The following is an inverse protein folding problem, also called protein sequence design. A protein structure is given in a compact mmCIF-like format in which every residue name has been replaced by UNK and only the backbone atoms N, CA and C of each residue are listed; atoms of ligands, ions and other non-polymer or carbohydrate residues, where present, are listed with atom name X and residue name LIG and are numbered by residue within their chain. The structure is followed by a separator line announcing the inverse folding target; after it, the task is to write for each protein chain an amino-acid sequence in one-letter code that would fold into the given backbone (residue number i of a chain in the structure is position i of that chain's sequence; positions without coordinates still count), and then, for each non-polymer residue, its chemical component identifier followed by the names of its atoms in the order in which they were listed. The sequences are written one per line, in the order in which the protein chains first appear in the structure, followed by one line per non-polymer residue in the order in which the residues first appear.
data_IF_215201625954
#
_entry.id   IF_215201625954
#
_cell.length_a   1.000
_cell.length_b   1.000
_cell.length_c   1.000
_cell.angle_alpha   90.00
_cell.angle_beta   90.00
_cell.angle_gamma   90.00
#
_symmetry.space_group_name_H-M   'P 1'
#
loop_
_entity.id
_entity.type
_entity.pdbx_description
1 polymer ?
#
# COMPACT_ATOMS: atom_id res chain seq x y z
N UNK A 1 -20.81 4.38 17.62
CA UNK A 1 -19.55 4.09 17.36
C UNK A 1 -19.65 3.09 16.69
N UNK A 2 -20.68 2.06 16.84
CA UNK A 2 -20.47 0.74 15.77
C UNK A 2 -21.30 1.15 15.01
N UNK A 3 -22.30 2.06 14.70
CA UNK A 3 -22.93 2.49 13.45
C UNK A 3 -21.45 3.39 12.66
N UNK A 4 -20.71 3.84 13.26
CA UNK A 4 -20.03 4.30 11.92
C UNK A 4 -18.86 3.03 11.29
N UNK A 5 -18.72 1.90 11.80
CA UNK A 5 -18.29 0.93 11.38
C UNK A 5 -19.64 -0.06 10.17
N UNK A 6 -20.83 0.13 10.60
CA UNK A 6 -21.97 -1.06 10.31
C UNK A 6 -22.23 -0.06 9.11
N UNK A 7 -22.50 1.21 8.97
CA UNK A 7 -23.31 1.82 8.20
C UNK A 7 -23.02 1.64 6.75
N UNK A 8 -21.91 1.25 6.51
CA UNK A 8 -21.97 1.10 5.03
C UNK A 8 -21.81 -0.61 4.53
N UNK A 9 -22.58 -0.97 5.45
CA UNK A 9 -22.78 -2.35 5.50
C UNK A 9 -24.57 -2.67 5.55
N UNK A 10 -24.66 -1.89 6.03
CA UNK A 10 -26.41 -1.97 6.08
C UNK A 10 -27.33 -2.60 5.34
N UNK A 11 -26.74 -2.31 3.76
CA UNK A 11 -27.65 -2.63 2.54
C UNK A 11 -26.59 -3.34 1.23
N UNK A 12 -25.38 -3.69 2.32
CA UNK A 12 -24.31 -4.25 0.91
C UNK A 12 -25.14 -6.07 0.86
N UNK A 13 -24.98 -6.44 0.04
CA UNK A 13 -24.80 -7.90 -0.11
C UNK A 13 -24.20 -9.01 0.29
N UNK A 14 -24.04 -9.76 1.26
CA UNK A 14 -23.30 -10.79 1.89
C UNK A 14 -22.12 -11.03 1.10
N UNK A 15 -22.16 -11.24 -0.42
CA UNK A 15 -20.97 -11.61 -0.74
C UNK A 15 -19.75 -10.33 -1.28
N UNK A 16 -20.48 -9.31 -0.82
CA UNK A 16 -20.19 -7.80 -1.01
C UNK A 16 -19.16 -7.44 0.33
N UNK A 17 -19.78 -7.98 1.16
CA UNK A 17 -19.25 -8.32 2.54
C UNK A 17 -17.85 -8.98 3.09
N UNK A 18 -18.49 -10.12 2.44
CA UNK A 18 -17.03 -11.41 2.24
C UNK A 18 -15.95 -11.44 1.76
N UNK A 19 -15.92 -10.61 0.26
CA UNK A 19 -14.92 -9.85 -0.31
C UNK A 19 -13.86 -9.04 0.09
N UNK A 20 -14.79 -7.89 0.57
CA UNK A 20 -14.18 -6.72 1.70
C UNK A 20 -13.60 -7.30 2.97
N UNK A 21 -14.00 -8.68 3.50
CA UNK A 21 -13.59 -8.97 4.72
C UNK A 21 -12.30 -9.90 4.01
N UNK A 22 -12.16 -10.54 2.91
CA UNK A 22 -11.15 -11.32 2.41
C UNK A 22 -9.99 -10.25 2.17
N UNK A 23 -10.23 -9.20 1.61
CA UNK A 23 -9.16 -7.82 1.57
C UNK A 23 -8.54 -7.04 2.70
N UNK A 24 -9.40 -7.26 3.83
CA UNK A 24 -9.00 -7.23 5.35
C UNK A 24 -7.96 -7.52 5.20
N UNK A 25 -8.02 -8.61 5.21
CA UNK A 25 -7.70 -9.96 6.03
C UNK A 25 -6.32 -10.59 5.47
N UNK A 26 -6.04 -10.24 4.07
CA UNK A 26 -5.34 -11.02 3.12
C UNK A 26 -3.99 -9.22 2.98
N UNK A 27 -4.79 -8.28 3.47
CA UNK A 27 -3.97 -7.16 3.40
C UNK A 27 -3.39 -6.53 4.40
N UNK A 28 -3.67 -7.35 5.36
CA UNK A 28 -3.14 -7.47 7.16
C UNK A 28 -2.57 -8.27 7.02
N UNK A 29 -2.43 -9.64 6.42
CA UNK A 29 -1.52 -10.93 6.50
C UNK A 29 -0.37 -10.47 5.33
N UNK A 30 -0.81 -9.67 4.24
CA UNK A 30 0.48 -8.97 2.94
C UNK A 30 1.68 -8.36 4.37
N UNK A 31 1.12 -7.00 4.80
CA UNK A 31 1.61 -6.51 5.54
C UNK A 31 3.07 -6.97 6.76
N UNK A 32 2.45 -7.93 7.10
CA UNK A 32 2.74 -9.28 8.12
C UNK A 32 4.15 -9.78 7.68
N UNK A 33 3.70 -10.14 6.24
CA UNK A 33 4.47 -11.36 5.87
C UNK A 33 5.84 -10.02 5.35
N UNK A 34 5.79 -9.06 5.01
CA UNK A 34 6.26 -8.35 4.42
C UNK A 34 7.54 -7.91 5.50
N UNK A 35 7.00 -7.31 6.99
CA UNK A 35 7.80 -7.21 8.18
C UNK A 35 8.73 -8.37 8.08
N UNK A 36 8.44 -9.99 8.03
CA UNK A 36 9.01 -10.73 8.03
C UNK A 36 9.68 -11.28 6.99
N UNK A 37 9.88 -10.27 5.94
CA UNK A 37 10.70 -10.71 4.84
C UNK A 37 10.35 -11.71 3.93
N UNK A 38 9.00 -12.23 4.17
CA UNK A 38 8.81 -13.40 4.01
C UNK A 38 7.88 -12.89 2.27
N UNK A 39 8.07 -13.97 1.26
CA UNK A 39 7.83 -13.78 -0.47
C UNK A 39 6.11 -13.67 -0.30
N UNK A 40 5.90 -14.87 0.99
CA UNK A 40 3.89 -14.23 1.09
C UNK A 40 3.31 -13.38 0.94
N UNK A 41 4.35 -11.75 1.02
CA UNK A 41 3.79 -11.18 0.69
C UNK A 41 2.91 -10.80 -0.29
N UNK A 42 3.74 -11.15 -1.36
CA UNK A 42 3.31 -10.80 -2.97
C UNK A 42 1.48 -11.72 -2.97
N UNK A 43 1.68 -13.07 -2.63
CA UNK A 43 0.27 -13.08 -2.88
C UNK A 43 -1.13 -13.09 -1.99
N UNK A 44 -0.63 -13.01 -0.84
CA UNK A 44 -1.30 -12.22 0.07
C UNK A 44 -1.91 -10.48 -0.57
N UNK A 45 -0.54 -9.83 -1.20
CA UNK A 45 -1.18 -8.52 -1.73
C UNK A 45 -2.24 -8.81 -2.95
N UNK A 46 -1.73 -9.31 -3.95
CA UNK A 46 -2.07 -9.72 -4.83
C UNK A 46 -3.78 -9.84 -4.74
N UNK A 47 -3.93 -11.22 -4.14
CA UNK A 47 -5.45 -11.38 -3.63
C UNK A 47 -5.95 -9.57 -3.21
N UNK A 48 -5.72 -9.63 -2.63
CA UNK A 48 -6.71 -8.16 -1.69
C UNK A 48 -6.64 -7.06 -2.94
N UNK A 49 -5.78 -6.74 -3.65
CA UNK A 49 -5.77 -5.97 -4.50
C UNK A 49 -6.28 -6.44 -5.98
N UNK A 50 -6.33 -7.36 -6.58
CA UNK A 50 -7.43 -7.78 -7.71
C UNK A 50 -9.23 -7.86 -7.12
N UNK A 51 -9.21 -8.36 -5.59
CA UNK A 51 -10.57 -8.12 -5.23
C UNK A 51 -10.57 -6.73 -4.92
N UNK A 52 -10.02 -5.63 -4.70
CA UNK A 52 -10.56 -3.96 -4.89
C UNK A 52 -10.54 -3.79 -6.06
N UNK A 53 -9.71 -4.09 -7.09
CA UNK A 53 -9.60 -3.81 -8.64
C UNK A 53 -11.60 -3.91 -9.04
N UNK A 54 -11.85 -5.36 -9.07
CA UNK A 54 -13.36 -5.98 -9.08
C UNK A 54 -14.29 -4.74 -8.11
N UNK A 55 -14.07 -4.52 -6.81
CA UNK A 55 -15.38 -4.17 -5.93
C UNK A 55 -15.57 -2.49 -6.70
N UNK A 56 -14.02 -2.10 -6.83
CA UNK A 56 -14.16 -0.26 -7.13
C UNK A 56 -14.83 -0.58 -8.36
N UNK A 57 -14.58 -1.43 -8.95
CA UNK A 57 -15.30 -1.42 -10.65
C UNK A 57 -16.71 -1.69 -10.74
N UNK A 58 -17.43 -2.50 -9.60
CA UNK A 58 -18.64 -2.83 -9.62
C UNK A 58 -19.38 -1.58 -8.75
N UNK A 59 -18.58 -0.78 -8.15
CA UNK A 59 -19.07 0.31 -7.65
C UNK A 59 -18.66 2.09 -8.73
N UNK A 60 -18.07 2.16 -9.72
CA UNK A 60 -17.88 2.70 -10.40
C UNK A 60 -16.52 4.01 -10.04
N UNK A 61 -15.73 3.24 -9.15
CA UNK A 61 -14.94 4.57 -8.64
C UNK A 61 -13.47 4.21 -9.70
N UNK A 62 -13.42 4.32 -10.90
CA UNK A 62 -12.45 4.00 -11.35
C UNK A 62 -10.69 5.07 -11.66
N UNK A 63 -11.02 5.61 -10.47
CA UNK A 63 -9.92 6.43 -9.97
C UNK A 63 -8.85 5.21 -9.23
N UNK A 64 -9.94 4.68 -7.98
CA UNK A 64 -9.29 4.43 -7.23
C UNK A 64 -9.05 2.91 -7.76
N UNK A 65 -9.69 2.40 -8.37
CA UNK A 65 -9.41 1.08 -9.34
C UNK A 65 -8.03 0.76 -9.99
N UNK A 66 -7.91 1.96 -10.97
CA UNK A 66 -6.29 1.95 -11.28
C UNK A 66 -5.47 2.13 -10.45
N UNK A 67 -5.66 2.51 -9.68
CA UNK A 67 -4.62 2.88 -8.35
C UNK A 67 -4.42 1.26 -7.69
N UNK A 68 -5.95 0.17 -7.49
CA UNK A 68 -5.26 -1.11 -7.14
C UNK A 68 -4.63 -1.69 -8.16
N UNK A 69 -4.88 -1.80 -9.36
CA UNK A 69 -4.70 -2.19 -10.51
C UNK A 69 -3.27 -1.86 -10.72
N UNK A 70 -2.77 -1.09 -10.58
CA UNK A 70 -1.12 -0.56 -9.89
C UNK A 70 -0.22 -1.38 -8.96
N UNK A 71 -1.02 -1.72 -8.04
CA UNK A 71 -0.56 -2.35 -6.37
C UNK A 71 -0.40 -3.81 -7.09
N UNK A 72 -1.82 -4.57 -7.72
CA UNK A 72 -1.24 -5.88 -8.48
C UNK A 72 -0.23 -6.10 -9.50
N UNK A 73 -0.14 -5.18 -10.26
CA UNK A 73 1.30 -4.87 -11.14
C UNK A 73 2.52 -4.91 -10.33
N UNK A 74 3.02 -4.12 -9.37
CA UNK A 74 3.64 -3.74 -8.40
C UNK A 74 3.97 -5.24 -7.67
N UNK A 75 2.87 -5.72 -7.26
CA UNK A 75 2.69 -7.03 -6.40
C UNK A 75 3.86 -8.37 -6.88
N UNK A 76 3.27 -8.17 -8.59
CA UNK A 76 3.75 -9.01 -9.71
C UNK A 76 5.29 -8.85 -9.72
N UNK A 77 5.80 -7.74 -9.78
CA UNK A 77 7.04 -7.10 -10.06
C UNK A 77 7.82 -7.76 -8.58
N UNK A 78 7.55 -7.27 -7.56
CA UNK A 78 8.09 -7.24 -6.38
C UNK A 78 8.14 -8.92 -6.10
N UNK A 79 7.36 -9.68 -6.69
CA UNK A 79 7.07 -11.53 -6.40
C UNK A 79 8.43 -12.04 -7.45
N UNK A 80 8.55 -11.50 -8.55
CA UNK A 80 9.30 -11.68 -9.39
C UNK A 80 10.99 -11.36 -8.40
N UNK A 81 11.03 -10.37 -7.97
CA UNK A 81 12.77 -9.79 -7.20
C UNK A 81 12.71 -10.18 -6.66
N UNK A 82 11.67 -10.80 -5.57
CA UNK A 82 12.43 -11.49 -4.31
C UNK A 82 12.44 -12.91 -4.45
N UNK A 83 11.42 -13.22 -5.34
CA UNK A 83 11.90 -14.55 -6.00
C UNK A 83 13.35 -15.13 -6.43
N UNK A 84 14.04 -13.93 -7.43
CA UNK A 84 15.22 -14.30 -7.74
C UNK A 84 16.04 -14.10 -6.88
N UNK A 85 15.98 -13.47 -5.59
CA UNK A 85 16.67 -13.49 -4.39
C UNK A 85 17.08 -14.32 -3.75
N UNK A 86 16.45 -15.82 -4.03
CA UNK A 86 16.63 -17.45 -3.13
C UNK A 86 17.84 -18.19 -3.54
N UNK A 87 18.49 -17.69 -4.43
CA UNK A 87 20.04 -18.27 -4.74
C UNK A 87 20.74 -17.52 -3.28
N UNK A 88 22.08 -18.57 -2.60
CA UNK A 88 22.79 -18.50 -1.86
C UNK A 88 23.93 -17.25 -1.98
N UNK A 89 24.10 -17.13 -3.27
CA UNK A 89 24.90 -15.90 -4.11
C UNK A 89 24.02 -14.50 -4.32
N UNK A 90 22.71 -14.73 -4.13
CA UNK A 90 21.72 -13.79 -4.80
C UNK A 90 20.88 -13.21 -4.18
N UNK A 91 20.94 -13.30 -2.40
CA UNK A 91 20.27 -13.05 -2.16
C UNK A 91 19.86 -11.35 -1.89
N UNK A 92 19.05 -11.00 -2.48
CA UNK A 92 18.05 -9.57 -2.48
C UNK A 92 17.95 -8.82 -1.04
N UNK A 93 19.36 -8.26 -0.31
CA UNK A 93 19.15 -8.32 1.25
C UNK A 93 18.38 -6.42 1.32
N UNK A 94 17.89 -6.46 2.57
CA UNK A 94 17.94 -5.14 2.92
C UNK A 94 18.51 -4.34 2.74
N UNK A 95 18.35 -3.37 2.18
CA UNK A 95 19.61 -2.30 2.51
C UNK A 95 18.76 -0.70 1.83
N UNK A 96 19.62 0.32 2.27
CA UNK A 96 18.92 1.96 2.07
C UNK A 96 18.85 2.22 0.92
N UNK A 97 18.24 3.02 0.72
CA UNK A 97 17.86 4.01 -0.69
C UNK A 97 19.42 4.57 -1.12
N UNK A 98 19.95 4.54 -2.31
CA UNK A 98 21.25 5.16 -2.76
C UNK A 98 20.43 6.51 -3.36
N UNK A 99 21.10 7.26 -3.73
CA UNK A 99 20.80 8.51 -4.47
C UNK A 99 20.19 8.62 -5.75
N UNK A 100 20.51 7.73 -6.20
CA UNK A 100 19.33 7.44 -7.65
C UNK A 100 18.31 7.36 -7.15
N UNK A 101 18.18 6.03 -6.20
CA UNK A 101 17.05 5.30 -5.81
C UNK A 101 15.98 6.08 -5.62
N UNK A 102 16.78 7.33 -4.37
CA UNK A 102 15.63 8.26 -4.00
C UNK A 102 14.96 9.23 -5.21
N UNK A 103 15.94 9.92 -6.25
CA UNK A 103 15.46 10.80 -7.65
C UNK A 103 14.37 10.01 -7.87
N UNK A 104 14.51 8.50 -8.06
CA UNK A 104 13.71 7.84 -8.59
C UNK A 104 12.27 7.62 -8.09
N UNK A 105 12.41 7.42 -6.30
CA UNK A 105 10.97 7.84 -6.13
C UNK A 105 10.46 8.92 -5.92
N UNK A 106 11.02 9.93 -5.97
CA UNK A 106 10.59 11.12 -5.99
C UNK A 106 9.88 11.28 -7.68
N UNK A 107 10.24 10.83 -8.68
CA UNK A 107 9.78 10.95 -9.86
C UNK A 107 8.40 9.87 -9.48
N UNK A 108 8.83 9.08 -9.16
CA UNK A 108 7.39 8.18 -9.26
C UNK A 108 6.08 9.03 -8.62
N UNK A 109 6.77 9.46 -7.05
CA UNK A 109 6.08 10.60 -6.66
C UNK A 109 5.20 11.18 -7.33
N UNK A 110 5.80 12.01 -7.93
CA UNK A 110 5.11 13.15 -9.06
C UNK A 110 4.27 12.79 -10.21
N UNK A 111 4.91 11.89 -10.90
CA UNK A 111 3.94 11.14 -11.93
C UNK A 111 2.83 10.72 -11.60
N UNK A 112 2.92 10.11 -10.08
CA UNK A 112 1.63 9.45 -9.54
C UNK A 112 0.74 10.82 -9.46
N UNK A 113 1.33 12.03 -8.69
CA UNK A 113 -0.10 12.81 -8.51
C UNK A 113 -0.45 13.32 -9.97
N UNK A 114 0.37 13.45 -11.23
CA UNK A 114 -0.10 14.16 -12.08
C UNK A 114 -1.06 12.79 -12.78
N UNK A 115 -0.73 11.52 -12.78
CA UNK A 115 -1.53 10.82 -13.19
C UNK A 115 -2.92 10.78 -12.63
N UNK A 116 -3.14 10.68 -11.35
CA UNK A 116 -3.94 10.83 -10.65
C UNK A 116 -5.10 12.20 -10.46
N UNK A 117 -4.01 13.26 -10.85
CA UNK A 117 -4.95 14.56 -11.36
C UNK A 117 -5.50 14.10 -12.61
N UNK A 118 -4.63 13.70 -13.78
CA UNK A 118 -5.71 13.69 -15.12
C UNK A 118 -6.61 12.56 -15.42
N UNK A 119 -6.33 11.53 -14.16
CA UNK A 119 -7.64 10.49 -14.18
C UNK A 119 -8.72 11.14 -13.50
N UNK A 120 -8.38 12.58 -12.61
CA UNK A 120 -10.01 13.07 -11.66
C UNK A 120 -10.08 14.19 -13.25
N UNK A 121 -9.63 14.74 -13.89
CA UNK A 121 -10.10 15.41 -14.64
C UNK A 121 -11.04 14.63 -15.94
N UNK A 122 -10.29 13.38 -16.12
CA UNK A 122 -10.89 12.27 -17.74
C UNK A 122 -11.95 12.02 -17.35
N UNK A 123 -12.39 11.77 -16.00
CA UNK A 123 -13.67 11.53 -15.63
C UNK A 123 -14.56 12.16 -14.67
N UNK A 124 -14.57 13.52 -15.18
CA UNK A 124 -15.03 14.51 -14.48
C UNK A 124 -15.48 14.69 -13.00
N UNK A 125 -14.15 14.41 -12.47
CA UNK A 125 -14.61 14.05 -11.25
C UNK A 125 -14.20 14.95 -10.12
N UNK A 126 -15.50 15.71 -9.38
CA UNK A 126 -15.33 17.33 -8.64
C UNK A 126 -14.25 16.90 -7.96
N UNK A 127 -13.02 18.02 -7.95
CA UNK A 127 -12.09 17.96 -7.40
C UNK A 127 -12.21 18.59 -5.85
N UNK A 128 -12.35 18.43 -4.68
CA UNK A 128 -12.62 19.10 -3.38
C UNK A 128 -10.81 19.10 -2.90
N UNK A 129 -10.88 19.85 -1.43
CA UNK A 129 -10.08 20.03 -0.93
C UNK A 129 -9.29 18.89 -0.48
N UNK A 130 -10.27 17.65 -0.20
CA UNK A 130 -9.59 16.84 -0.01
C UNK A 130 -9.03 15.66 -1.18
N UNK A 131 -9.41 16.09 -1.87
CA UNK A 131 -8.91 15.10 -3.24
C UNK A 131 -7.25 15.35 -3.03
N UNK A 132 -6.56 16.46 -2.56
CA UNK A 132 -5.86 16.63 -3.14
C UNK A 132 -4.17 15.89 -2.23
N UNK A 133 -5.13 15.68 -0.96
CA UNK A 133 -4.26 15.19 0.13
C UNK A 133 -4.46 13.22 -0.43
N UNK A 134 -5.65 13.16 -0.80
CA UNK A 134 -5.97 11.37 -1.50
C UNK A 134 -4.66 11.93 -2.89
N UNK A 135 -4.19 12.25 -4.00
CA UNK A 135 -3.00 12.84 -5.07
C UNK A 135 -1.75 12.21 -4.20
N UNK A 136 -1.42 13.22 -3.23
CA UNK A 136 0.13 13.01 -2.42
C UNK A 136 -0.47 11.65 -1.39
N UNK A 137 -1.18 11.11 -1.05
CA UNK A 137 -0.62 9.93 0.23
C UNK A 137 -0.49 8.99 -1.48
N UNK A 138 -1.41 9.25 -2.21
CA UNK A 138 -1.43 7.94 -3.30
C UNK A 138 0.59 8.02 -3.93
N UNK A 139 0.95 8.99 -4.14
CA UNK A 139 2.31 9.36 -4.38
C UNK A 139 3.03 8.78 -3.39
N UNK A 140 2.97 8.98 -2.49
CA UNK A 140 3.88 8.35 -0.71
C UNK A 140 3.66 6.65 -1.48
N UNK A 141 2.62 6.42 -1.33
CA UNK A 141 2.59 4.97 -1.33
C UNK A 141 2.70 4.13 -3.19
N UNK A 142 2.71 4.90 -3.75
CA UNK A 142 3.83 4.73 -5.02
C UNK A 142 5.26 4.26 -5.21
N UNK A 143 5.54 4.91 -4.42
CA UNK A 143 6.91 5.26 -4.22
C UNK A 143 7.39 4.49 -3.09
N UNK A 144 6.89 3.99 -2.53
CA UNK A 144 6.68 3.37 -0.92
C UNK A 144 6.66 1.84 -1.41
N UNK A 145 5.72 1.40 -2.71
CA UNK A 145 5.65 -0.17 -2.89
C UNK A 145 6.99 -0.61 -3.51
N UNK A 146 7.56 0.32 -4.90
CA UNK A 146 8.63 0.33 -5.35
C UNK A 146 9.75 0.10 -4.68
N UNK A 147 9.67 0.84 -3.61
CA UNK A 147 11.22 0.60 -2.51
C UNK A 147 10.70 -0.87 -1.82
N UNK A 148 9.48 -0.98 -1.80
CA UNK A 148 9.06 -2.18 -0.85
C UNK A 148 9.91 -3.86 -1.82
N UNK A 149 9.44 -3.46 -3.30
CA UNK A 149 10.00 -4.37 -4.29
C UNK A 149 11.13 -4.70 -4.51
N UNK A 150 12.00 -3.82 -3.47
CA UNK A 150 13.40 -3.86 -3.62
C UNK A 150 13.95 -3.48 -2.67
N UNK A 151 13.04 -3.82 -1.44
CA UNK A 151 13.59 -4.56 -0.08
C UNK A 151 14.85 -2.77 0.80
N UNK A 152 14.07 -1.86 0.28
CA UNK A 152 14.75 -0.53 1.00
C UNK A 152 13.94 -0.45 1.98
N UNK A 153 14.39 0.03 2.96
CA UNK A 153 13.64 0.10 4.18
C UNK A 153 12.85 1.27 4.21
N UNK A 154 13.32 2.60 3.91
CA UNK A 154 12.71 3.96 3.72
C UNK A 154 11.31 3.37 2.87
N UNK A 155 10.82 1.78 2.22
CA UNK A 155 9.44 1.92 2.57
C UNK A 155 8.67 2.12 3.71
N UNK A 156 9.22 1.42 4.91
CA UNK A 156 8.51 1.61 6.12
C UNK A 156 7.81 2.93 6.38
N UNK A 157 9.47 4.14 6.23
CA UNK A 157 8.96 5.26 6.30
C UNK A 157 7.60 6.12 5.38
N UNK A 158 7.52 5.47 4.52
CA UNK A 158 6.46 6.43 3.64
C UNK A 158 5.28 5.58 3.98
N UNK A 159 5.54 4.10 3.98
CA UNK A 159 4.00 4.14 4.31
C UNK A 159 3.73 4.12 5.70
N UNK A 160 4.57 4.77 6.70
CA UNK A 160 3.80 5.36 8.21
C UNK A 160 3.18 6.96 7.23
N UNK A 161 4.22 7.82 6.86
CA UNK A 161 3.64 8.66 6.64
C UNK A 161 2.80 8.35 5.85
N UNK A 162 2.02 8.17 5.01
CA UNK A 162 0.65 7.55 4.06
C UNK A 162 -0.21 7.53 4.94
N UNK A 163 -0.23 6.52 5.43
CA UNK A 163 -0.86 5.87 6.66
C UNK A 163 -1.33 7.23 7.56
N UNK A 164 -0.81 7.55 8.55
CA UNK A 164 -1.12 8.72 9.39
C UNK A 164 -1.92 10.24 8.66
N UNK A 165 -1.46 9.80 7.26
CA UNK A 165 -2.17 11.16 6.27
C UNK A 165 -3.91 10.85 6.26
N UNK A 166 -3.80 9.23 5.67
CA UNK A 166 -5.22 8.41 5.12
C UNK A 166 -5.98 8.13 6.04
N UNK A 167 -5.55 7.47 7.02
CA UNK A 167 -6.44 7.40 8.60
C UNK A 167 -7.27 8.37 8.81
N UNK A 168 -7.29 9.88 9.55
CA UNK A 168 -7.34 10.92 9.50
C UNK A 168 -8.82 10.89 8.38
N UNK A 169 -8.49 10.98 7.16
CA UNK A 169 -9.29 11.13 5.73
C UNK A 169 -10.08 10.23 5.80
N UNK A 170 -9.89 9.03 5.94
CA UNK A 170 -10.78 8.29 5.81
C UNK A 170 -11.88 8.08 6.53
N UNK A 171 -11.64 8.81 8.11
CA UNK A 171 -12.18 8.79 9.49
C UNK A 171 -13.32 9.75 8.41
N UNK A 172 -12.71 11.31 8.90
CA UNK A 172 -13.62 12.53 8.15
C UNK A 172 -14.68 11.89 6.83
N UNK A 173 -14.22 11.22 6.00
CA UNK A 173 -15.24 10.34 4.75
C UNK A 173 -15.95 9.37 5.59
N UNK A 174 -16.38 8.98 6.46
CA UNK A 174 -17.29 8.14 7.21
C UNK A 174 -16.80 6.57 6.84
N UNK A 175 -15.56 6.37 6.72
CA UNK A 175 -14.88 5.26 6.13
C UNK A 175 -14.27 4.19 7.33
N UNK A 176 -15.27 4.25 8.16
CA UNK A 176 -14.65 3.83 9.87
C UNK A 176 -14.03 2.46 9.29
N UNK A 177 -14.16 1.46 8.41
CA UNK A 177 -13.51 0.20 7.98
C UNK A 177 -12.56 0.54 7.57
N UNK A 178 -12.23 1.09 6.70
CA UNK A 178 -10.61 1.60 5.96
C UNK A 178 -10.04 2.17 6.97
N UNK A 179 -10.46 3.25 7.78
CA UNK A 179 -9.16 4.08 8.78
C UNK A 179 -9.23 3.23 9.74
N UNK A 180 -9.90 1.97 10.22
CA UNK A 180 -9.37 1.34 11.12
C UNK A 180 -7.88 0.05 10.55
N UNK A 181 -8.24 0.12 9.36
CA UNK A 181 -7.30 -0.91 8.52
C UNK A 181 -5.88 -0.27 8.27
N UNK A 182 -6.11 1.21 7.86
CA UNK A 182 -4.77 1.85 7.73
C UNK A 182 -4.21 2.27 9.44
N UNK A 183 -5.19 2.24 10.52
CA UNK A 183 -4.57 2.67 11.66
C UNK A 183 -3.55 1.09 12.14
N UNK A 184 -4.22 -0.06 11.75
CA UNK A 184 -3.94 -1.27 11.91
C UNK A 184 -2.20 -1.23 11.15
N UNK A 185 -2.19 -0.78 9.79
CA UNK A 185 -1.36 -1.24 8.65
C UNK A 185 -0.03 -0.02 9.64
N UNK A 186 -0.62 0.95 10.13
CA UNK A 186 0.49 2.39 10.76
C UNK A 186 1.19 1.29 11.78
N UNK A 187 0.94 0.57 12.40
CA UNK A 187 0.84 -0.44 13.89
C UNK A 187 2.17 -1.13 13.22
N UNK A 188 1.74 -1.83 11.90
CA UNK A 188 2.56 -3.37 11.43
C UNK A 188 3.71 -2.14 10.97
N UNK A 189 3.57 -1.06 10.11
CA UNK A 189 4.77 -0.59 9.07
C UNK A 189 5.86 -0.28 10.67
N UNK A 190 5.24 0.38 11.65
CA UNK A 190 6.56 0.85 12.97
C UNK A 190 7.34 -0.23 13.00
N UNK A 191 6.44 -1.38 13.39
CA UNK A 191 7.03 -2.70 13.99
C UNK A 191 7.43 -3.28 12.57
N UNK A 192 7.48 -2.89 12.03
CA UNK A 192 8.45 -3.58 10.94
C UNK A 192 9.72 -2.91 10.48
N UNK A 193 9.75 -1.73 10.47
CA UNK A 193 10.50 -0.33 10.12
C UNK A 193 11.84 -0.81 10.91
N UNK A 194 11.13 -1.25 12.51
CA UNK A 194 12.27 -1.54 13.51
C UNK A 194 12.95 -3.09 13.62
N UNK A 195 11.81 -3.34 13.06
CA UNK A 195 12.26 -5.32 12.56
C UNK A 195 13.72 -5.02 11.72
N UNK A 196 13.35 -4.58 10.16
CA UNK A 196 14.29 -4.17 9.20
C UNK A 196 15.55 -3.09 9.89
N UNK A 197 15.23 -1.92 10.51
CA UNK A 197 16.59 -1.31 10.96
C UNK A 197 17.48 -2.41 11.62
N UNK A 198 17.01 -3.14 12.56
CA UNK A 198 17.66 -4.08 13.39
C UNK A 198 18.59 -4.85 12.65
N UNK A 199 18.15 -5.22 11.21
CA UNK A 199 18.35 -6.53 10.60
C UNK A 199 19.51 -5.66 9.79
N UNK A 200 19.87 -4.07 9.17
CA UNK A 200 20.61 -3.26 8.84
C UNK A 200 21.82 -3.15 9.85
N UNK A 201 21.43 -2.61 10.97
CA UNK A 201 22.74 -2.81 12.03
C UNK A 201 23.70 -3.58 12.22
N UNK A 202 23.02 -5.05 12.41
CA UNK A 202 23.42 -5.70 12.25
C UNK A 202 24.88 -6.56 11.65
N UNK A 203 24.45 -5.80 10.08
CA UNK A 203 24.94 -6.21 9.10
C UNK A 203 26.29 -5.67 9.25
N UNK A 204 26.20 -4.26 9.08
CA UNK A 204 26.88 -3.05 9.70
C UNK A 204 28.22 -3.51 10.70
N UNK A 205 27.97 -4.44 11.48
CA UNK A 205 29.11 -4.74 12.16
C UNK A 205 29.61 -5.51 11.45
N UNK A 206 28.79 -6.69 11.43
CA UNK A 206 29.58 -8.09 10.91
C UNK A 206 30.68 -7.27 9.49
N UNK A 207 30.60 -6.19 9.05
CA UNK A 207 31.47 -5.60 7.66
C UNK A 207 32.77 -4.95 7.94
#
# INVERSE_FOLDING_TARGET
MIDFFLESYKNAPLWHIILEFLVFVCGILSVWFAKKENIWVYPTGLIATVISVYLLYVAGYIGDMIINAYFSIMSIYGWYMWAKGTTVEDNLPITRTTFNEKIIGILLFIVTVFVVFGIYKYFDYEIHKDNYVDMISSGIFFAGMWYMARKKIENWTLWIIGDIIVVPLYAYRGLGMLSLQYLIFTILAISAYLEWKKILDSKKQMS
#
